data_IF_161624500641
#
_entry.id   IF_161624500641
#
_cell.length_a   1.000
_cell.length_b   1.000
_cell.length_c   1.000
_cell.angle_alpha   90.00
_cell.angle_beta   90.00
_cell.angle_gamma   90.00
#
_symmetry.space_group_name_H-M   'P 1'
#
loop_
_entity.id
_entity.type
_entity.pdbx_description
1 polymer ?
#
# COMPACT_ATOMS: atom_id res chain seq x y z
N UNK A 1 -12.73 23.61 13.14
CA UNK A 1 -13.17 22.33 13.23
C UNK A 1 -11.60 22.07 13.21
N UNK A 2 -11.01 21.88 14.15
CA UNK A 2 -8.96 21.76 14.28
C UNK A 2 -9.00 20.11 14.82
N UNK A 3 -8.46 19.58 13.77
CA UNK A 3 -8.10 18.38 14.21
C UNK A 3 -6.65 18.02 15.80
N UNK A 4 -7.52 17.77 16.70
CA UNK A 4 -6.45 17.65 17.66
C UNK A 4 -5.45 16.38 17.49
N UNK A 5 -4.08 16.93 17.48
CA UNK A 5 -3.27 16.00 16.61
C UNK A 5 -2.97 14.79 18.21
N UNK A 6 -2.83 13.53 18.15
CA UNK A 6 -2.69 13.00 19.43
C UNK A 6 -1.00 12.60 19.61
N UNK A 7 -0.26 12.30 20.56
CA UNK A 7 1.07 11.85 20.41
C UNK A 7 0.82 10.67 20.10
N UNK A 8 0.29 9.61 19.87
CA UNK A 8 0.57 8.49 19.20
C UNK A 8 0.55 8.72 17.64
N UNK A 9 0.01 8.87 17.15
CA UNK A 9 -0.46 9.55 15.97
C UNK A 9 1.36 9.76 15.37
N UNK A 10 2.37 10.70 16.30
CA UNK A 10 3.19 11.05 15.70
C UNK A 10 4.12 9.87 16.04
N UNK A 11 4.00 9.54 17.07
CA UNK A 11 4.99 7.92 17.30
C UNK A 11 4.71 7.13 16.31
N UNK A 12 3.10 6.47 15.67
CA UNK A 12 3.28 6.19 14.67
C UNK A 12 3.93 6.22 13.43
N UNK A 13 4.04 7.71 12.84
CA UNK A 13 4.75 8.19 12.08
C UNK A 13 5.95 7.82 11.89
N UNK A 14 6.53 8.00 12.90
CA UNK A 14 7.82 8.04 13.12
C UNK A 14 8.35 6.33 13.21
N UNK A 15 7.92 5.43 13.73
CA UNK A 15 7.69 4.17 13.69
C UNK A 15 7.63 3.49 12.43
N UNK A 16 6.55 4.08 11.32
CA UNK A 16 6.22 3.73 10.38
C UNK A 16 7.26 4.03 9.42
N UNK A 17 7.81 5.37 9.57
CA UNK A 17 8.81 5.60 8.51
C UNK A 17 10.31 4.85 8.70
N UNK A 18 10.91 4.08 9.71
CA UNK A 18 12.06 3.43 10.30
C UNK A 18 11.50 2.38 9.57
N UNK A 19 10.58 1.97 10.09
CA UNK A 19 9.78 0.34 9.53
C UNK A 19 10.36 0.44 7.66
N UNK A 20 9.66 1.02 7.36
CA UNK A 20 9.52 1.29 5.59
C UNK A 20 11.14 1.59 5.10
N UNK A 21 11.76 2.41 5.78
CA UNK A 21 13.12 2.62 4.97
C UNK A 21 13.97 1.13 5.11
N UNK A 22 14.41 0.77 6.42
CA UNK A 22 14.55 -0.61 6.83
C UNK A 22 14.00 -1.38 5.38
N UNK A 23 12.73 -2.01 5.02
CA UNK A 23 11.94 -2.83 3.78
C UNK A 23 12.86 -2.59 3.18
N UNK A 24 12.70 -1.42 2.09
CA UNK A 24 13.26 -1.00 0.96
C UNK A 24 14.30 -1.42 0.70
N UNK A 25 15.61 -0.95 1.90
CA UNK A 25 16.86 -1.47 1.81
C UNK A 25 17.24 -2.78 1.47
N UNK A 26 16.23 -3.47 1.85
CA UNK A 26 16.08 -4.85 1.95
C UNK A 26 15.62 -5.57 0.74
N UNK A 27 14.45 -5.22 0.42
CA UNK A 27 13.41 -5.63 -0.32
C UNK A 27 13.73 -5.80 -1.82
N UNK A 28 14.34 -4.73 -2.54
CA UNK A 28 14.61 -4.27 -3.68
C UNK A 28 13.88 -4.06 -4.53
N UNK A 29 12.47 -3.60 -4.12
CA UNK A 29 11.08 -3.14 -4.91
C UNK A 29 11.43 -1.97 -5.15
N UNK A 30 10.96 -1.93 -6.51
CA UNK A 30 10.76 -0.55 -7.16
C UNK A 30 9.53 0.21 -6.37
N UNK A 31 9.67 1.01 -4.79
CA UNK A 31 8.65 1.73 -4.62
C UNK A 31 8.45 3.43 -5.09
N UNK A 32 8.45 3.44 -6.38
CA UNK A 32 8.64 5.50 -6.75
C UNK A 32 8.34 6.26 -5.83
N UNK A 33 9.26 7.31 -5.75
CA UNK A 33 8.79 8.55 -4.96
C UNK A 33 8.81 9.51 -5.37
N UNK A 34 9.46 9.99 -6.54
CA UNK A 34 9.11 10.88 -6.95
C UNK A 34 9.32 10.66 -8.61
N UNK A 35 8.70 11.69 -9.51
CA UNK A 35 9.09 11.75 -10.75
C UNK A 35 10.53 11.25 -11.73
N UNK A 36 11.52 11.53 -11.20
CA UNK A 36 13.20 11.40 -11.09
C UNK A 36 13.05 9.56 -11.33
N UNK A 37 12.62 9.01 -9.69
CA UNK A 37 12.83 7.91 -9.80
C UNK A 37 11.87 6.82 -10.83
N UNK A 38 10.26 7.59 -11.46
CA UNK A 38 10.04 6.67 -12.02
C UNK A 38 10.48 6.52 -13.84
N UNK A 39 11.47 8.22 -13.83
CA UNK A 39 12.81 8.51 -15.35
C UNK A 39 13.79 7.21 -15.15
N UNK A 40 14.18 7.56 -14.03
CA UNK A 40 15.66 6.53 -13.31
C UNK A 40 15.07 4.37 -14.34
N UNK A 41 13.90 4.64 -13.29
CA UNK A 41 13.06 2.72 -13.52
C UNK A 41 13.17 2.75 -14.79
N UNK A 42 12.13 3.47 -15.62
CA UNK A 42 11.47 3.80 -17.06
C UNK A 42 13.44 3.39 -18.27
N UNK A 43 13.82 4.20 -17.40
CA UNK A 43 15.48 4.82 -18.14
C UNK A 43 16.27 3.37 -18.50
N UNK A 44 16.35 2.56 -17.22
CA UNK A 44 17.12 1.01 -17.07
C UNK A 44 16.26 0.43 -17.79
N UNK A 45 14.92 -0.03 -18.45
CA UNK A 45 14.65 -0.80 -19.23
C UNK A 45 15.05 -1.00 -20.61
N UNK A 46 16.06 -2.10 -20.89
CA UNK A 46 16.12 -2.71 -22.22
C UNK A 46 15.65 -3.18 -23.42
N UNK A 47 15.59 -2.21 -24.50
CA UNK A 47 14.39 -2.40 -25.27
C UNK A 47 13.18 -1.92 -25.26
N UNK A 48 12.96 -0.99 -24.41
CA UNK A 48 11.27 -0.31 -23.89
C UNK A 48 10.67 -0.12 -25.25
N UNK A 49 10.69 -0.30 -26.56
CA UNK A 49 9.90 0.34 -27.32
C UNK A 49 9.31 -1.02 -28.03
N UNK A 50 10.05 -2.71 -27.50
CA UNK A 50 9.74 -4.21 -27.73
C UNK A 50 8.82 -4.47 -26.13
N UNK A 51 8.27 -3.48 -25.29
CA UNK A 51 8.17 -4.01 -23.81
C UNK A 51 6.76 -3.77 -23.99
N UNK A 52 5.99 -4.72 -23.65
CA UNK A 52 4.11 -4.55 -23.38
C UNK A 52 3.82 -3.98 -21.70
N UNK A 53 3.79 -2.59 -21.45
CA UNK A 53 3.42 -1.95 -20.49
C UNK A 53 1.84 -2.18 -19.92
N UNK A 54 1.98 -2.40 -18.74
CA UNK A 54 0.97 -2.46 -18.03
C UNK A 54 0.57 -1.21 -17.12
N UNK A 55 -0.43 -0.52 -17.05
CA UNK A 55 -0.87 0.40 -15.87
C UNK A 55 -2.13 -0.15 -15.90
N UNK A 56 -2.07 0.39 -14.23
CA UNK A 56 -2.97 -0.09 -12.95
C UNK A 56 -3.24 0.83 -11.94
N UNK A 57 -4.30 1.11 -11.90
CA UNK A 57 -5.11 2.19 -10.74
C UNK A 57 -5.37 1.14 -9.40
N UNK A 58 -4.73 1.45 -8.17
CA UNK A 58 -5.80 0.94 -7.13
C UNK A 58 -6.97 1.40 -6.60
N UNK A 59 -8.01 1.37 -6.97
CA UNK A 59 -9.17 2.07 -7.03
C UNK A 59 -9.34 1.99 -4.78
N UNK A 60 -9.80 3.41 -4.82
CA UNK A 60 -9.88 3.63 -3.32
C UNK A 60 -8.43 3.40 -2.53
N UNK A 61 -7.57 3.26 -2.71
CA UNK A 61 -6.20 2.47 -2.48
C UNK A 61 -6.25 2.57 -0.62
N UNK A 62 -6.86 4.22 -0.19
CA UNK A 62 -6.51 4.34 1.41
C UNK A 62 -7.73 3.46 2.15
N UNK A 63 -8.78 4.22 1.58
CA UNK A 63 -10.07 3.50 2.27
C UNK A 63 -10.14 1.77 2.14
N UNK A 64 -9.76 1.43 1.03
CA UNK A 64 -9.85 0.11 1.10
C UNK A 64 -8.38 -0.87 1.44
N UNK A 65 -7.77 -0.10 2.32
CA UNK A 65 -6.54 -0.92 3.51
C UNK A 65 -7.70 -1.35 4.74
N UNK A 66 -7.34 -2.37 4.57
CA UNK A 66 -8.39 -3.28 6.03
C UNK A 66 -7.63 -3.54 6.75
N UNK A 67 -7.56 -3.87 8.17
CA UNK A 67 -6.94 -4.06 9.37
C UNK A 67 -6.14 -5.11 9.45
N UNK A 68 -6.94 -5.93 8.46
CA UNK A 68 -6.19 -7.53 7.99
C UNK A 68 -5.21 -6.97 6.92
N UNK A 69 -5.30 -6.37 6.36
CA UNK A 69 -4.22 -6.08 5.17
C UNK A 69 -3.06 -5.34 6.19
N UNK A 70 -3.29 -4.32 6.91
CA UNK A 70 -2.30 -3.60 7.71
C UNK A 70 -1.47 -4.99 8.44
N UNK A 71 -2.41 -5.47 9.03
CA UNK A 71 -1.63 -6.61 9.78
C UNK A 71 -0.67 -7.48 9.46
N UNK A 72 -1.27 -7.96 7.96
CA UNK A 72 -0.59 -8.85 6.67
C UNK A 72 0.61 -8.09 6.58
N UNK A 73 0.93 -7.29 6.35
CA UNK A 73 2.00 -6.29 5.81
C UNK A 73 2.31 -6.06 6.64
N UNK A 74 2.58 -5.62 8.28
CA UNK A 74 2.83 -5.81 9.20
C UNK A 74 4.19 -7.18 9.54
N UNK A 75 3.33 -8.43 9.09
CA UNK A 75 3.89 -9.36 9.61
C UNK A 75 4.98 -9.79 8.49
N UNK A 76 4.37 -9.09 7.39
CA UNK A 76 5.36 -9.60 6.19
C UNK A 76 6.67 -8.73 6.83
N UNK A 77 6.72 -7.62 6.87
CA UNK A 77 7.65 -6.79 7.61
C UNK A 77 8.95 -7.00 8.45
N UNK A 78 8.18 -7.87 9.37
CA UNK A 78 8.85 -8.70 10.67
C UNK A 78 9.87 -9.40 9.79
N UNK A 79 9.90 -9.62 8.51
CA UNK A 79 11.07 -10.70 7.66
C UNK A 79 12.07 -9.83 7.05
N UNK A 80 11.94 -8.65 7.69
CA UNK A 80 12.94 -7.30 7.19
C UNK A 80 13.37 -7.13 8.21
N UNK A 81 12.55 -6.19 9.21
CA UNK A 81 13.04 -5.11 10.15
C UNK A 81 12.43 -5.42 11.58
N UNK A 82 12.68 -5.44 13.12
CA UNK A 82 12.12 -6.00 13.50
C UNK A 82 11.50 -4.32 13.78
N UNK A 83 9.84 -5.45 14.41
CA UNK A 83 8.70 -4.77 14.41
C UNK A 83 7.74 -5.39 16.03
N UNK A 84 8.44 -4.64 17.33
CA UNK A 84 7.78 -4.70 18.01
C UNK A 84 6.04 -5.15 18.48
N UNK A 85 5.72 -5.99 19.25
CA UNK A 85 4.40 -5.98 19.34
C UNK A 85 3.56 -4.62 19.83
N UNK A 86 4.55 -3.78 20.70
CA UNK A 86 3.98 -2.54 21.34
C UNK A 86 3.69 -1.25 19.56
N UNK A 87 4.72 -1.45 18.85
CA UNK A 87 5.30 -0.49 17.62
C UNK A 87 3.58 -1.21 16.87
N UNK A 88 3.52 -2.01 16.97
CA UNK A 88 2.44 -2.77 15.85
C UNK A 88 1.08 -2.41 16.73
N UNK A 89 0.72 -2.34 17.59
CA UNK A 89 -0.15 -2.06 18.36
C UNK A 89 -0.53 -0.69 18.66
N UNK A 90 0.52 0.20 18.58
CA UNK A 90 0.64 1.87 18.12
C UNK A 90 -0.03 2.00 17.02
N UNK A 91 0.25 1.56 15.68
CA UNK A 91 0.33 1.38 14.39
C UNK A 91 -1.17 1.24 14.35
N UNK A 92 -1.63 0.06 14.62
CA UNK A 92 -3.51 -0.44 14.84
C UNK A 92 -4.40 0.54 15.43
N UNK A 93 -3.73 1.01 16.64
CA UNK A 93 -4.56 2.36 17.35
C UNK A 93 -4.20 3.04 16.88
N UNK A 94 -3.57 3.91 16.14
CA UNK A 94 -3.53 5.32 15.55
C UNK A 94 -4.38 4.87 14.48
N UNK A 95 -5.19 4.00 13.74
CA UNK A 95 -6.34 3.77 13.16
C UNK A 95 -7.80 3.74 13.24
N UNK A 96 -7.69 4.27 14.82
CA UNK A 96 -8.97 4.23 15.15
C UNK A 96 -9.92 5.65 15.11
N UNK A 97 -11.03 5.95 14.52
CA UNK A 97 -11.19 7.07 14.35
C UNK A 97 -11.55 8.11 15.36
N UNK A 98 -10.97 9.54 15.16
CA UNK A 98 -11.03 10.45 15.76
C UNK A 98 -12.35 11.69 16.15
N UNK A 99 -13.28 11.22 15.37
CA UNK A 99 -14.40 12.23 15.86
C UNK A 99 -15.09 12.30 17.16
N UNK A 100 -15.34 12.96 17.94
CA UNK A 100 -15.50 12.65 18.89
C UNK A 100 -17.05 14.02 19.34
N UNK A 101 -17.95 13.81 19.46
CA UNK A 101 -18.96 14.61 19.97
C UNK A 101 -18.80 15.79 21.13
N UNK A 102 -19.63 16.92 21.24
CA UNK A 102 -19.37 17.52 22.35
C UNK A 102 -19.03 17.01 23.91
N UNK A 103 -20.04 15.92 24.09
CA UNK A 103 -19.83 15.29 24.92
C UNK A 103 -18.62 13.96 25.29
N UNK A 104 -17.77 13.75 24.26
CA UNK A 104 -16.74 13.09 24.45
C UNK A 104 -16.83 11.38 24.31
N UNK A 105 -17.70 11.18 23.55
CA UNK A 105 -18.45 9.95 22.78
C UNK A 105 -18.10 9.97 21.43
N UNK A 106 -17.15 9.04 20.61
CA UNK A 106 -16.66 8.99 19.38
C UNK A 106 -17.64 8.79 18.69
N UNK A 107 -17.65 9.29 17.71
CA UNK A 107 -18.15 9.18 16.22
C UNK A 107 -17.97 7.91 15.63
N UNK A 108 -18.62 6.71 15.97
CA UNK A 108 -18.92 5.82 15.21
C UNK A 108 -19.34 5.73 13.93
N UNK A 109 -18.89 5.49 12.47
CA UNK A 109 -19.39 4.80 11.19
C UNK A 109 -20.49 4.02 11.47
N UNK A 110 -21.95 4.45 11.45
CA UNK A 110 -23.68 3.15 11.73
C UNK A 110 -23.12 1.92 10.74
N UNK A 111 -23.06 0.77 11.70
CA UNK A 111 -22.99 -0.68 11.30
C UNK A 111 -22.04 -1.33 11.14
N UNK A 112 -20.32 -0.56 11.75
CA UNK A 112 -19.31 -1.30 11.24
C UNK A 112 -19.07 -1.52 12.93
N UNK A 113 -18.52 -2.90 12.79
CA UNK A 113 -18.22 -3.57 14.04
C UNK A 113 -16.87 -3.26 14.44
N UNK A 114 -15.95 -2.87 13.33
CA UNK A 114 -14.07 -2.52 13.26
C UNK A 114 -13.90 -1.20 13.07
N UNK A 115 -13.78 -0.30 14.04
CA UNK A 115 -13.51 0.87 14.54
C UNK A 115 -11.91 1.65 13.12
N UNK A 116 -11.77 0.74 12.31
CA UNK A 116 -10.43 0.75 11.89
C UNK A 116 -10.46 1.51 10.52
N UNK A 117 -10.09 2.94 10.35
CA UNK A 117 -10.04 3.55 9.01
C UNK A 117 -8.19 4.05 8.54
N UNK A 118 -8.05 3.88 7.64
CA UNK A 118 -6.81 4.88 6.96
C UNK A 118 -7.01 6.29 6.30
N UNK A 119 -8.14 6.95 6.53
CA UNK A 119 -8.09 8.37 6.42
C UNK A 119 -7.07 8.87 4.94
N UNK A 120 -7.56 9.22 3.48
CA UNK A 120 -6.73 10.15 2.87
C UNK A 120 -6.56 11.25 3.39
N UNK A 121 -5.48 11.60 3.62
CA UNK A 121 -4.83 13.18 4.50
C UNK A 121 -4.52 12.63 5.98
N UNK A 122 -4.46 11.98 6.70
CA UNK A 122 -4.18 11.40 7.77
C UNK A 122 -2.55 11.80 8.45
N UNK A 123 -2.49 11.95 8.97
CA UNK A 123 -0.99 12.60 9.70
C UNK A 123 0.35 11.47 9.05
N UNK A 124 -0.25 10.42 9.07
CA UNK A 124 0.73 9.12 8.69
C UNK A 124 0.28 8.12 8.03
N UNK A 125 -0.53 8.24 7.63
CA UNK A 125 -1.51 7.63 6.01
C UNK A 125 -0.71 7.24 5.13
N UNK A 126 0.22 8.26 4.74
CA UNK A 126 1.39 8.24 3.22
C UNK A 126 2.39 7.15 3.85
N UNK A 127 3.01 6.49 5.31
CA UNK A 127 3.50 6.05 5.81
C UNK A 127 3.16 4.47 5.96
N UNK A 128 1.74 4.38 6.36
CA UNK A 128 0.87 3.44 6.20
C UNK A 128 0.78 2.58 5.14
N UNK A 129 -0.04 3.54 4.00
CA UNK A 129 0.42 3.08 2.74
C UNK A 129 1.05 2.71 1.65
N UNK A 130 2.55 3.20 2.58
CA UNK A 130 3.25 2.90 1.57
C UNK A 130 3.81 1.47 2.19
N UNK A 131 3.83 1.42 3.44
CA UNK A 131 4.40 -0.10 3.87
C UNK A 131 2.96 -1.00 2.95
N UNK A 132 1.77 -0.63 3.01
CA UNK A 132 1.07 -1.88 2.04
C UNK A 132 1.45 -1.80 1.28
N UNK A 133 1.52 -1.03 0.40
CA UNK A 133 1.97 -0.74 -0.78
C UNK A 133 3.31 -1.46 -1.00
N UNK A 134 4.24 -1.95 -0.28
CA UNK A 134 5.64 -2.73 -0.33
C UNK A 134 5.25 -3.60 -0.14
N UNK A 135 4.30 -4.57 0.64
CA UNK A 135 3.91 -5.79 0.73
C UNK A 135 3.54 -6.24 -0.29
N UNK A 136 2.66 -5.49 -1.16
CA UNK A 136 1.69 -5.47 -2.44
C UNK A 136 2.30 -5.60 -3.61
N UNK A 137 3.57 -5.07 -3.59
CA UNK A 137 4.16 -4.88 -4.59
C UNK A 137 5.41 -6.11 -4.04
N UNK A 138 5.44 -6.55 -3.64
CA UNK A 138 6.26 -7.88 -2.99
C UNK A 138 5.43 -9.11 -3.88
N UNK A 139 4.22 -9.57 -3.22
CA UNK A 139 3.28 -9.89 -3.28
C UNK A 139 2.86 -10.19 -4.76
N UNK A 140 2.68 -9.21 -5.15
CA UNK A 140 2.44 -8.62 -7.08
C UNK A 140 3.16 -9.55 -8.12
N UNK A 141 5.16 -9.11 -7.79
CA UNK A 141 5.99 -9.66 -8.25
C UNK A 141 5.89 -11.08 -7.91
N UNK A 142 5.48 -11.76 -7.02
CA UNK A 142 5.62 -13.05 -6.94
C UNK A 142 4.42 -13.68 -7.85
N UNK A 143 3.68 -13.05 -8.14
CA UNK A 143 2.36 -13.94 -8.51
C UNK A 143 2.25 -13.86 -10.02
N UNK A 144 2.92 -12.37 -10.48
CA UNK A 144 2.86 -12.26 -11.88
C UNK A 144 4.05 -12.23 -12.37
N UNK A 145 4.27 -13.08 -13.53
CA UNK A 145 5.47 -13.12 -14.32
C UNK A 145 5.77 -11.64 -14.99
N UNK A 146 6.30 -11.18 -14.71
CA UNK A 146 6.43 -9.58 -14.76
C UNK A 146 7.97 -9.43 -14.92
N UNK A 147 8.44 -8.90 -15.94
CA UNK A 147 9.86 -8.24 -15.97
C UNK A 147 10.23 -7.17 -14.83
N UNK A 148 9.47 -5.78 -14.88
CA UNK A 148 10.00 -5.27 -13.94
C UNK A 148 8.40 -4.94 -13.29
N UNK A 149 8.27 -4.01 -12.42
CA UNK A 149 6.83 -3.33 -11.92
C UNK A 149 7.58 -2.49 -10.58
N UNK A 150 6.99 -1.22 -10.96
CA UNK A 150 6.99 0.23 -10.27
C UNK A 150 5.23 0.27 -9.43
N UNK A 151 5.26 0.85 -8.08
CA UNK A 151 4.35 1.50 -7.42
C UNK A 151 4.66 3.13 -7.09
N UNK A 152 4.04 4.02 -7.59
CA UNK A 152 3.94 5.46 -7.14
C UNK A 152 2.77 5.42 -6.49
N UNK A 153 2.85 5.07 -5.01
CA UNK A 153 1.52 5.93 -4.02
C UNK A 153 0.38 4.24 -4.72
N UNK A 154 -0.95 4.98 -5.53
CA UNK A 154 -1.94 3.75 -5.89
C UNK A 154 -2.06 3.91 -7.87
N UNK A 155 -0.78 4.59 -7.44
CA UNK A 155 -0.91 4.02 -9.17
C UNK A 155 0.51 3.39 -9.47
N UNK A 156 0.04 1.95 -9.90
CA UNK A 156 1.14 1.09 -10.62
C UNK A 156 1.45 0.77 -11.99
N UNK A 157 2.52 0.49 -12.46
CA UNK A 157 3.40 0.43 -13.89
C UNK A 157 3.98 -0.74 -13.83
N UNK A 158 3.72 -1.63 -14.59
CA UNK A 158 4.15 -2.93 -14.97
C UNK A 158 5.23 -3.24 -16.41
N UNK A 159 5.86 -4.20 -16.30
CA UNK A 159 6.14 -4.31 -17.75
C UNK A 159 6.15 -6.04 -18.04
N UNK A 160 5.48 -6.62 -18.80
CA UNK A 160 5.29 -8.04 -18.67
C UNK A 160 6.89 -8.80 -19.58
N UNK A 161 7.30 -9.92 -18.94
CA UNK A 161 7.65 -10.74 -20.08
C UNK A 161 7.66 -11.06 -21.30
N UNK A 162 7.86 -10.83 -22.42
CA UNK A 162 7.48 -10.96 -23.82
C UNK A 162 6.79 -12.45 -23.88
N UNK A 163 5.51 -12.75 -23.88
CA UNK A 163 5.29 -13.88 -24.14
C UNK A 163 3.74 -13.63 -25.39
N UNK A 164 4.01 -13.99 -26.79
CA UNK A 164 3.02 -13.62 -27.50
C UNK A 164 1.57 -12.99 -27.45
N UNK A 165 1.48 -12.02 -28.00
CA UNK A 165 0.45 -11.43 -29.01
C UNK A 165 -1.38 -11.59 -28.55
N UNK A 166 -1.72 -12.73 -27.69
CA UNK A 166 -3.34 -12.67 -27.20
C UNK A 166 -3.45 -12.43 -26.28
N UNK A 167 -3.18 -12.24 -24.55
CA UNK A 167 -3.54 -12.08 -23.38
C UNK A 167 -3.15 -11.17 -23.39
N UNK A 168 -2.95 -9.76 -23.76
CA UNK A 168 -3.08 -8.33 -23.28
C UNK A 168 -3.91 -7.90 -22.94
N UNK A 169 -5.38 -7.88 -23.71
CA UNK A 169 -6.70 -7.42 -23.52
C UNK A 169 -7.21 -8.48 -22.55
N UNK A 170 -7.31 -9.74 -22.43
CA UNK A 170 -8.19 -10.97 -21.50
C UNK A 170 -7.91 -10.56 -19.92
N UNK A 171 -6.67 -9.92 -19.12
CA UNK A 171 -6.05 -9.42 -18.59
C UNK A 171 -6.72 -8.55 -18.18
N UNK A 172 -6.76 -7.50 -19.40
CA UNK A 172 -7.29 -5.96 -19.22
C UNK A 172 -8.71 -5.89 -18.69
N UNK A 173 -9.22 -7.36 -19.24
CA UNK A 173 -10.68 -7.20 -18.87
C UNK A 173 -10.75 -8.02 -17.59
N UNK A 174 -10.37 -9.26 -17.49
CA UNK A 174 -10.45 -9.88 -16.02
C UNK A 174 -9.97 -8.86 -14.74
N UNK A 175 -9.33 -7.59 -14.94
CA UNK A 175 -9.18 -6.61 -13.69
C UNK A 175 -10.08 -5.81 -13.58
N UNK A 176 -11.26 -5.97 -14.63
CA UNK A 176 -12.30 -4.75 -13.97
C UNK A 176 -13.21 -5.24 -12.74
N UNK A 177 -13.17 -7.17 -12.71
CA UNK A 177 -14.08 -7.65 -12.16
C UNK A 177 -13.67 -7.81 -10.89
N UNK A 178 -11.96 -7.80 -10.62
CA UNK A 178 -11.59 -8.38 -9.12
C UNK A 178 -11.18 -7.27 -8.34
N UNK A 179 -11.96 -5.97 -8.66
CA UNK A 179 -12.00 -4.45 -7.61
C UNK A 179 -12.62 -4.20 -6.88
N UNK A 180 -13.37 -5.25 -6.13
CA UNK A 180 -14.29 -5.51 -4.42
C UNK A 180 -13.69 -6.07 -3.60
N UNK A 181 -12.61 -6.81 -3.81
CA UNK A 181 -12.17 -7.17 -2.16
C UNK A 181 -10.41 -7.49 -2.10
N UNK A 182 -10.12 -6.11 -1.92
CA UNK A 182 -8.58 -6.54 -1.82
C UNK A 182 -8.22 -7.11 -0.45
N UNK A 183 -8.90 -7.54 0.44
CA UNK A 183 -8.94 -7.75 0.89
C UNK A 183 -9.57 -9.92 1.28
N UNK A 184 -10.22 -10.32 0.10
CA UNK A 184 -9.96 -11.51 -0.12
C UNK A 184 -9.28 -12.40 -1.09
N UNK A 185 -8.39 -11.72 -2.41
CA UNK A 185 -8.15 -11.90 -2.95
C UNK A 185 -6.62 -11.93 -3.33
N UNK A 186 -6.46 -11.61 -1.73
CA UNK A 186 -4.37 -11.58 -1.40
C UNK A 186 -4.94 -12.76 -0.22
N UNK A 187 -3.92 -13.84 -0.41
CA UNK A 187 -3.49 -14.99 1.02
C UNK A 187 -3.71 -14.71 2.16
#
# INVERSE_FOLDING_TARGET
MQRLQRPDERLCVFECLEINSDIRSKTQVNQLRSTNAVLEWFNALPKKEMLPFLVFDIVDFYPSISEQLLSKSLEWGKSYTRISNTERDTILHARRPLLYDDKGAPWVKRNVSNQFDVTMGAFDGAEVCELVGLFLLSDLTKKLDLKSIGLYRDDGLAVKKSSSGSNTDSIRRRRRRKKKNLGKDFP
#
